data_IF_628073190211
#
_entry.id   IF_628073190211
#
_cell.length_a   1.000
_cell.length_b   1.000
_cell.length_c   1.000
_cell.angle_alpha   90.00
_cell.angle_beta   90.00
_cell.angle_gamma   90.00
#
_symmetry.space_group_name_H-M   'P 1'
#
loop_
_entity.id
_entity.type
_entity.pdbx_description
1 polymer ?
#
# COMPACT_ATOMS: atom_id res chain seq x y z
N UNK A 1 -2.71 -24.88 20.88
CA UNK A 1 -3.55 -26.12 21.98
C UNK A 1 -3.27 -25.21 23.62
N UNK A 2 -2.38 -24.72 23.98
CA UNK A 2 -1.79 -24.20 25.39
C UNK A 2 -3.01 -22.84 25.53
N UNK A 3 -3.51 -22.43 24.96
CA UNK A 3 -4.10 -21.17 24.92
C UNK A 3 -5.60 -21.87 25.27
N UNK A 4 -5.70 -22.78 24.21
CA UNK A 4 -7.37 -23.49 24.76
C UNK A 4 -7.74 -24.38 25.68
N UNK A 5 -6.71 -24.58 25.90
CA UNK A 5 -6.61 -25.22 27.36
C UNK A 5 -6.53 -24.51 28.98
N UNK A 6 -6.01 -23.55 28.84
CA UNK A 6 -6.27 -22.16 30.21
C UNK A 6 -7.54 -21.48 29.55
N UNK A 7 -8.10 -20.99 28.72
CA UNK A 7 -9.61 -20.85 28.62
C UNK A 7 -10.71 -21.54 29.08
N UNK A 8 -10.81 -23.01 28.86
CA UNK A 8 -11.43 -24.17 29.63
C UNK A 8 -11.22 -24.13 30.45
N UNK A 9 -10.45 -23.28 31.68
CA UNK A 9 -10.13 -23.77 33.20
C UNK A 9 -10.67 -22.17 33.40
N UNK A 10 -10.80 -21.56 33.42
CA UNK A 10 -11.85 -19.92 33.37
C UNK A 10 -13.05 -19.95 33.32
N UNK A 11 -14.17 -21.13 32.87
CA UNK A 11 -14.79 -21.18 32.93
C UNK A 11 -15.52 -22.10 33.43
N UNK A 12 -14.77 -22.80 34.73
CA UNK A 12 -15.75 -23.84 35.44
C UNK A 12 -16.86 -22.84 36.03
N UNK A 13 -18.10 -22.81 36.34
CA UNK A 13 -19.08 -22.34 36.76
C UNK A 13 -19.20 -23.31 38.33
N UNK A 14 -18.29 -23.07 39.55
CA UNK A 14 -18.61 -23.83 40.47
C UNK A 14 -19.72 -24.83 40.81
N UNK A 15 -19.66 -25.85 40.72
CA UNK A 15 -20.72 -26.69 40.49
C UNK A 15 -21.89 -26.81 41.67
N UNK A 16 -23.17 -26.20 41.36
CA UNK A 16 -23.69 -26.57 42.42
C UNK A 16 -23.76 -27.58 43.26
N UNK A 17 -23.43 -27.40 44.19
CA UNK A 17 -23.47 -28.90 45.36
C UNK A 17 -24.97 -28.92 45.60
N UNK A 18 -25.37 -29.77 45.00
CA UNK A 18 -26.69 -30.53 45.84
C UNK A 18 -27.23 -30.17 46.93
N UNK A 19 -27.08 -29.03 48.20
CA UNK A 19 -27.57 -28.94 49.34
C UNK A 19 -29.40 -29.54 49.50
N UNK A 20 -29.75 -30.59 49.86
CA UNK A 20 -30.62 -30.70 50.65
C UNK A 20 -31.05 -30.71 51.96
N UNK A 21 -32.62 -30.44 52.23
CA UNK A 21 -32.58 -30.13 53.35
C UNK A 21 -33.40 -28.52 53.68
N UNK A 22 -33.60 -27.81 54.36
CA UNK A 22 -35.22 -28.33 55.04
C UNK A 22 -35.76 -27.37 56.04
N UNK A 23 -37.15 -27.06 56.27
CA UNK A 23 -38.04 -26.11 56.71
C UNK A 23 -37.26 -25.31 58.26
N UNK A 24 -38.04 -24.69 57.91
CA UNK A 24 -38.37 -23.76 59.11
C UNK A 24 -38.29 -21.89 59.03
N UNK A 25 -39.46 -21.57 59.48
CA UNK A 25 -40.33 -20.24 59.37
C UNK A 25 -39.78 -19.77 60.61
N UNK A 26 -39.76 -18.29 60.33
CA UNK A 26 -39.05 -17.09 61.80
C UNK A 26 -39.33 -16.08 60.59
N UNK A 27 -40.30 -14.93 61.04
CA UNK A 27 -40.65 -13.71 60.46
C UNK A 27 -39.49 -12.76 60.86
N UNK A 28 -38.47 -12.06 59.99
CA UNK A 28 -37.37 -11.01 60.45
C UNK A 28 -37.44 -10.02 59.07
N UNK A 29 -37.76 -8.38 59.61
CA UNK A 29 -38.03 -7.37 58.63
C UNK A 29 -36.52 -6.91 59.23
N UNK A 30 -35.81 -7.41 57.74
CA UNK A 30 -34.40 -6.23 57.51
C UNK A 30 -33.81 -6.45 56.42
N UNK A 31 -34.17 -5.96 55.17
CA UNK A 31 -33.90 -5.65 53.54
C UNK A 31 -33.01 -5.63 54.01
N UNK A 32 -31.55 -6.93 54.08
CA UNK A 32 -30.13 -7.00 53.26
C UNK A 32 -30.39 -7.72 52.24
N UNK A 33 -30.21 -7.12 50.72
CA UNK A 33 -30.59 -7.73 49.71
C UNK A 33 -29.51 -8.87 48.89
N UNK A 34 -30.61 -9.81 49.46
CA UNK A 34 -30.63 -11.55 49.25
C UNK A 34 -30.87 -11.48 47.64
N UNK A 35 -29.97 -11.18 47.01
CA UNK A 35 -29.78 -11.84 45.34
C UNK A 35 -30.14 -13.29 45.11
N UNK A 36 -31.14 -13.44 44.71
CA UNK A 36 -31.95 -14.71 44.42
C UNK A 36 -30.69 -15.35 43.72
N UNK A 37 -30.45 -17.10 44.38
CA UNK A 37 -30.16 -18.15 43.79
C UNK A 37 -29.85 -18.07 42.20
N UNK A 38 -28.27 -17.80 41.73
CA UNK A 38 -28.13 -17.79 40.69
C UNK A 38 -28.39 -19.22 39.48
N UNK A 39 -29.55 -18.57 38.39
CA UNK A 39 -30.41 -20.05 38.01
C UNK A 39 -28.93 -20.70 36.63
N UNK A 40 -29.29 -21.98 36.86
CA UNK A 40 -28.09 -22.55 35.80
C UNK A 40 -28.50 -22.12 34.20
N UNK A 41 -29.54 -21.74 34.18
CA UNK A 41 -29.58 -21.05 32.82
C UNK A 41 -28.89 -19.71 32.16
N UNK A 42 -28.97 -18.74 33.41
CA UNK A 42 -27.84 -17.94 33.63
C UNK A 42 -26.56 -17.82 33.29
N UNK A 43 -25.81 -18.69 33.90
CA UNK A 43 -24.59 -19.07 34.06
C UNK A 43 -24.70 -19.63 32.42
N UNK A 44 -25.22 -20.16 31.78
CA UNK A 44 -25.19 -20.65 30.13
C UNK A 44 -25.13 -19.40 29.15
N UNK A 45 -25.89 -18.97 29.11
CA UNK A 45 -26.42 -17.33 28.73
C UNK A 45 -24.66 -16.48 28.68
N UNK A 46 -24.71 -16.25 30.03
CA UNK A 46 -23.26 -15.76 30.31
C UNK A 46 -22.25 -16.22 29.16
N UNK A 47 -21.72 -17.50 29.83
CA UNK A 47 -20.65 -18.17 28.71
C UNK A 47 -20.86 -18.07 27.39
N UNK A 48 -22.03 -18.20 26.72
CA UNK A 48 -22.01 -17.94 25.43
C UNK A 48 -21.88 -16.53 25.01
N UNK A 49 -22.41 -15.75 25.35
CA UNK A 49 -22.15 -13.78 25.38
C UNK A 49 -20.39 -14.04 25.74
N UNK A 50 -19.77 -14.48 26.49
CA UNK A 50 -18.22 -14.57 26.80
C UNK A 50 -17.43 -15.14 25.35
N UNK A 51 -17.78 -16.60 25.46
CA UNK A 51 -17.48 -17.25 24.01
C UNK A 51 -17.47 -16.14 22.43
N UNK A 52 -18.70 -15.59 22.13
CA UNK A 52 -19.15 -15.00 21.40
C UNK A 52 -18.12 -13.61 20.95
N UNK A 53 -18.16 -12.85 21.85
CA UNK A 53 -17.15 -11.60 22.09
C UNK A 53 -15.97 -12.24 21.85
N UNK A 54 -15.18 -12.99 22.48
CA UNK A 54 -13.66 -13.60 21.89
C UNK A 54 -13.42 -14.14 20.75
N UNK A 55 -14.66 -14.72 20.10
CA UNK A 55 -14.64 -15.69 18.67
C UNK A 55 -14.43 -14.37 17.52
N UNK A 56 -15.28 -13.34 18.05
CA UNK A 56 -15.26 -11.71 17.08
C UNK A 56 -14.09 -11.36 17.58
N UNK A 57 -13.04 -11.35 18.78
CA UNK A 57 -12.40 -10.63 18.71
C UNK A 57 -10.70 -11.46 18.59
N UNK A 58 -10.92 -13.09 17.70
CA UNK A 58 -9.83 -13.37 17.11
C UNK A 58 -9.92 -13.16 15.83
N UNK A 59 -11.43 -13.27 15.26
CA UNK A 59 -11.24 -12.86 14.04
C UNK A 59 -11.01 -11.40 13.46
N UNK A 60 -11.41 -10.53 14.37
CA UNK A 60 -10.37 -9.16 14.01
C UNK A 60 -9.22 -9.20 13.97
N UNK A 61 -8.54 -10.07 14.93
CA UNK A 61 -7.02 -9.97 15.30
C UNK A 61 -6.65 -10.63 13.91
N UNK A 62 -7.17 -12.02 13.32
CA UNK A 62 -7.16 -13.03 11.97
C UNK A 62 -6.81 -11.78 10.56
N UNK A 63 -8.25 -10.80 10.51
CA UNK A 63 -8.10 -10.17 9.42
C UNK A 63 -7.39 -9.05 9.73
N UNK A 64 -6.43 -8.20 10.76
CA UNK A 64 -5.69 -7.26 10.56
C UNK A 64 -4.42 -8.07 10.65
N UNK A 65 -4.48 -9.02 10.89
CA UNK A 65 -3.22 -9.67 10.97
C UNK A 65 -2.75 -10.50 9.49
N UNK A 66 -3.70 -10.78 8.82
CA UNK A 66 -3.90 -11.46 7.13
C UNK A 66 -3.60 -10.35 6.39
N UNK A 67 -4.01 -8.66 6.87
CA UNK A 67 -3.90 -7.26 5.96
C UNK A 67 -2.59 -6.82 6.24
N UNK A 68 -2.23 -6.68 7.27
CA UNK A 68 -0.91 -6.54 7.70
C UNK A 68 0.53 -7.22 6.74
N UNK A 69 0.32 -8.62 6.97
CA UNK A 69 1.22 -9.56 6.30
C UNK A 69 0.85 -9.59 4.63
N UNK A 70 -0.27 -9.01 3.85
CA UNK A 70 -0.90 -8.62 2.46
C UNK A 70 -0.19 -7.73 2.43
N UNK A 71 0.13 -6.67 2.96
CA UNK A 71 0.47 -5.06 2.67
C UNK A 71 1.87 -5.41 2.59
N UNK A 72 2.35 -6.38 3.69
CA UNK A 72 3.75 -6.29 3.76
C UNK A 72 4.47 -7.30 2.11
N UNK A 73 3.70 -8.05 1.64
CA UNK A 73 3.86 -8.77 0.60
C UNK A 73 3.87 -7.92 -0.74
N UNK A 74 2.87 -6.81 -0.92
CA UNK A 74 2.57 -6.15 -1.62
C UNK A 74 3.99 -4.95 -2.31
N UNK A 75 4.09 -4.17 -0.99
CA UNK A 75 5.26 -4.02 -0.96
C UNK A 75 6.27 -3.29 -2.14
N UNK A 76 6.45 -2.46 -2.55
CA UNK A 76 7.60 -2.68 -3.87
C UNK A 76 6.89 -3.07 -4.94
N UNK A 77 5.32 -3.92 -5.41
CA UNK A 77 5.09 -4.17 -7.03
C UNK A 77 3.62 -3.27 -6.77
N UNK A 78 3.16 -2.94 -8.32
CA UNK A 78 2.50 -2.02 -8.69
C UNK A 78 1.27 -3.13 -8.35
N UNK A 79 0.31 -3.14 -8.58
CA UNK A 79 -1.09 -4.04 -8.57
C UNK A 79 -1.26 -4.68 -9.84
N UNK A 80 -0.67 -3.75 -11.28
CA UNK A 80 -0.89 -4.15 -12.43
C UNK A 80 0.24 -4.40 -13.03
N UNK A 81 0.44 -4.66 -14.30
CA UNK A 81 1.89 -4.48 -14.98
C UNK A 81 1.40 -3.27 -15.86
N UNK A 82 2.68 -2.44 -16.31
CA UNK A 82 2.27 -1.41 -17.24
C UNK A 82 1.23 -1.20 -18.30
N UNK A 83 1.14 -2.55 -18.74
CA UNK A 83 0.03 -2.98 -20.01
C UNK A 83 -1.17 -2.37 -19.49
N UNK A 84 -1.26 -2.96 -18.17
CA UNK A 84 -2.70 -3.17 -18.33
C UNK A 84 -3.25 -1.71 -17.34
N UNK A 85 -2.10 -1.01 -16.67
CA UNK A 85 -2.21 0.32 -16.10
C UNK A 85 -2.48 1.06 -17.40
N UNK A 86 -1.75 0.83 -18.23
CA UNK A 86 -2.76 2.08 -19.32
C UNK A 86 -3.73 1.87 -19.83
N UNK A 87 -4.70 0.32 -19.66
CA UNK A 87 -5.33 -0.16 -20.49
C UNK A 87 -6.73 0.29 -19.70
N UNK A 88 -6.51 0.26 -18.40
CA UNK A 88 -8.05 0.30 -17.10
C UNK A 88 -8.60 1.67 -17.60
N UNK A 89 -9.52 1.28 -17.87
CA UNK A 89 -10.98 2.57 -18.74
C UNK A 89 -11.20 3.24 -17.04
N UNK A 90 -10.20 4.36 -17.48
CA UNK A 90 -10.44 5.55 -16.87
C UNK A 90 -11.19 6.33 -17.74
N UNK A 91 -12.46 6.78 -17.36
CA UNK A 91 -14.08 7.41 -18.08
C UNK A 91 -13.02 8.70 -18.89
N UNK A 92 -12.93 8.28 -20.35
CA UNK A 92 -12.93 8.98 -21.21
C UNK A 92 -12.78 10.55 -21.26
N UNK A 93 -11.92 11.33 -19.99
CA UNK A 93 -12.08 12.93 -20.39
C UNK A 93 -11.85 13.33 -21.46
N UNK A 94 -12.67 13.29 -22.17
CA UNK A 94 -12.68 13.46 -23.87
C UNK A 94 -12.47 15.23 -23.50
N UNK A 95 -12.26 15.86 -23.11
CA UNK A 95 -11.82 17.22 -23.23
C UNK A 95 -10.56 17.86 -23.24
N UNK A 96 -9.61 16.97 -23.61
CA UNK A 96 -7.93 17.79 -23.71
C UNK A 96 -7.61 17.61 -25.03
N UNK A 97 -7.05 19.30 -25.27
CA UNK A 97 -7.22 19.96 -26.59
C UNK A 97 -5.49 19.91 -27.11
N UNK A 98 -4.95 19.02 -26.05
CA UNK A 98 -3.17 18.85 -25.89
C UNK A 98 -2.82 17.64 -25.25
N UNK A 99 -2.41 17.01 -26.48
CA UNK A 99 -1.45 15.76 -26.33
C UNK A 99 -0.38 15.73 -25.16
N UNK A 100 -0.52 15.31 -24.06
CA UNK A 100 0.62 15.83 -23.09
C UNK A 100 1.98 14.86 -23.60
N UNK A 101 2.13 13.93 -24.46
CA UNK A 101 3.25 12.91 -24.79
C UNK A 101 4.21 13.87 -25.95
N UNK A 102 4.99 14.90 -25.18
CA UNK A 102 5.91 15.10 -26.46
C UNK A 102 7.00 14.95 -25.62
N UNK A 103 7.90 14.56 -26.75
CA UNK A 103 9.52 14.57 -26.72
C UNK A 103 10.33 15.62 -26.32
N UNK A 104 10.85 15.65 -25.46
CA UNK A 104 11.86 16.88 -24.92
C UNK A 104 12.35 16.36 -23.62
N UNK A 105 13.03 17.30 -22.71
CA UNK A 105 13.65 16.87 -21.56
C UNK A 105 12.50 17.67 -20.51
N UNK A 106 12.27 16.82 -20.01
CA UNK A 106 11.21 16.58 -18.84
C UNK A 106 12.02 16.49 -17.47
N UNK A 107 11.61 17.33 -16.38
CA UNK A 107 11.98 17.34 -15.14
C UNK A 107 11.02 16.32 -14.06
N UNK A 108 11.68 15.46 -13.44
CA UNK A 108 10.96 14.48 -12.75
C UNK A 108 11.64 14.50 -11.15
N UNK A 109 11.07 14.28 -9.91
CA UNK A 109 11.16 14.06 -8.99
C UNK A 109 10.36 13.07 -7.78
N UNK A 110 10.91 12.49 -6.80
CA UNK A 110 10.79 11.31 -6.20
C UNK A 110 10.29 11.30 -5.19
N UNK A 111 9.72 10.60 -4.28
CA UNK A 111 9.58 10.49 -2.65
C UNK A 111 10.56 9.32 -1.99
N UNK A 112 11.23 9.36 -1.47
CA UNK A 112 11.81 8.23 -0.84
C UNK A 112 12.54 8.73 0.24
N UNK A 113 12.53 7.70 1.13
CA UNK A 113 13.06 7.91 2.37
C UNK A 113 12.43 9.17 3.55
N UNK A 114 11.38 9.52 3.58
CA UNK A 114 10.66 10.43 3.70
C UNK A 114 11.29 12.20 3.20
N UNK A 115 11.89 12.28 2.26
CA UNK A 115 11.91 13.14 1.59
C UNK A 115 11.70 12.98 0.06
N UNK A 116 11.69 14.37 -0.55
CA UNK A 116 11.72 14.63 -2.32
C UNK A 116 13.05 14.69 -2.70
N UNK A 117 13.33 13.77 -3.68
CA UNK A 117 14.69 13.71 -4.47
C UNK A 117 14.54 14.78 -6.00
N UNK A 118 15.34 15.50 -6.13
CA UNK A 118 15.23 15.99 -7.85
C UNK A 118 14.85 17.99 -7.02
N UNK A 119 14.66 18.29 -8.48
CA UNK A 119 14.17 18.14 -9.61
C UNK A 119 15.74 17.36 -10.50
N UNK A 120 15.54 16.20 -11.40
CA UNK A 120 16.54 15.78 -12.01
C UNK A 120 15.96 16.00 -13.50
N UNK A 121 17.41 16.09 -14.32
CA UNK A 121 16.81 16.03 -15.69
C UNK A 121 16.07 14.27 -16.62
N UNK A 122 15.00 14.47 -17.39
CA UNK A 122 15.12 12.90 -18.33
C UNK A 122 14.56 13.75 -19.66
N UNK A 123 15.46 13.18 -20.41
CA UNK A 123 14.91 13.43 -22.15
C UNK A 123 14.92 11.70 -22.28
N UNK A 124 13.12 12.31 -23.09
CA UNK A 124 11.81 11.44 -23.05
C UNK A 124 12.10 11.46 -24.94
N UNK A 125 12.01 10.43 -25.14
CA UNK A 125 11.54 9.83 -26.91
C UNK A 125 10.32 9.40 -26.66
N UNK A 126 8.91 10.18 -27.04
CA UNK A 126 7.77 9.60 -27.78
C UNK A 126 7.79 8.91 -28.64
N UNK A 127 7.44 7.68 -28.84
CA UNK A 127 7.37 7.17 -30.50
C UNK A 127 5.47 6.77 -30.37
N UNK A 128 4.99 7.71 -31.04
CA UNK A 128 3.27 7.80 -31.14
C UNK A 128 2.91 6.58 -32.45
N UNK A 129 3.50 6.15 -33.13
CA UNK A 129 3.66 5.23 -33.86
C UNK A 129 2.81 3.75 -33.06
N UNK A 130 3.98 3.49 -32.07
CA UNK A 130 4.16 2.27 -31.25
C UNK A 130 3.58 2.62 -29.75
N UNK A 131 3.06 3.54 -29.42
CA UNK A 131 3.19 4.28 -28.27
C UNK A 131 3.58 3.52 -27.04
N UNK A 132 5.13 3.85 -27.55
CA UNK A 132 6.16 3.87 -26.88
C UNK A 132 7.00 4.85 -26.23
N UNK A 133 7.65 5.19 -24.90
CA UNK A 133 8.88 5.84 -24.97
C UNK A 133 9.84 5.28 -24.48
N UNK A 134 11.09 6.14 -24.96
CA UNK A 134 12.50 5.85 -24.14
C UNK A 134 13.32 7.02 -23.88
N UNK A 135 14.10 6.66 -22.90
CA UNK A 135 15.53 7.75 -22.36
C UNK A 135 15.96 6.89 -21.25
N UNK A 136 17.01 8.28 -21.09
CA UNK A 136 17.94 7.96 -20.29
C UNK A 136 18.51 9.05 -19.38
N UNK A 137 19.25 8.92 -18.47
CA UNK A 137 19.41 9.70 -17.29
C UNK A 137 19.96 9.08 -15.89
N UNK A 138 20.42 10.67 -15.16
CA UNK A 138 21.03 10.17 -13.80
C UNK A 138 20.32 11.07 -12.86
N UNK A 139 20.45 10.67 -11.85
CA UNK A 139 20.04 10.84 -10.28
C UNK A 139 21.10 10.44 -9.63
N UNK A 140 20.40 10.70 -8.56
CA UNK A 140 21.54 10.70 -6.73
C UNK A 140 21.46 9.04 -6.49
N UNK A 141 20.78 8.12 -7.45
CA UNK A 141 21.04 6.79 -7.19
C UNK A 141 21.84 6.23 -8.44
N UNK A 142 21.83 6.65 -9.27
CA UNK A 142 23.07 6.84 -10.66
C UNK A 142 22.36 6.60 -12.08
N UNK A 143 22.94 5.77 -12.66
CA UNK A 143 22.81 6.22 -14.11
C UNK A 143 21.46 5.12 -14.38
N UNK A 144 20.70 5.58 -15.48
CA UNK A 144 19.59 4.31 -15.66
C UNK A 144 19.11 4.72 -17.37
N UNK A 145 18.27 3.45 -17.64
CA UNK A 145 17.73 3.77 -19.11
C UNK A 145 16.51 3.76 -18.48
N UNK A 146 15.43 3.74 -19.51
CA UNK A 146 13.96 4.50 -19.50
C UNK A 146 13.36 3.31 -20.59
N UNK A 147 12.05 2.38 -20.27
CA UNK A 147 11.72 1.91 -21.71
C UNK A 147 10.19 2.41 -21.11
N UNK A 148 9.02 2.40 -22.01
CA UNK A 148 7.83 2.08 -21.41
C UNK A 148 6.28 2.49 -22.83
N UNK A 149 5.46 2.43 -22.35
CA UNK A 149 4.24 2.65 -22.67
C UNK A 149 3.48 3.50 -22.13
N UNK A 150 2.43 4.27 -23.25
CA UNK A 150 2.18 5.37 -22.91
C UNK A 150 0.35 5.00 -23.77
N UNK A 151 -0.63 6.08 -23.32
CA UNK A 151 -2.04 5.74 -23.89
C UNK A 151 -2.37 6.90 -23.88
N UNK A 152 -2.17 7.87 -25.24
CA UNK A 152 -3.12 9.01 -25.41
C UNK A 152 -4.78 8.82 -24.84
N UNK A 153 -5.51 8.06 -24.93
CA UNK A 153 -6.62 7.96 -25.03
C UNK A 153 -7.04 8.21 -23.08
N UNK A 154 -6.27 7.32 -22.52
CA UNK A 154 -6.04 7.09 -21.19
C UNK A 154 -5.13 8.13 -20.30
N UNK A 155 -4.51 9.16 -21.22
CA UNK A 155 -3.19 10.00 -20.64
C UNK A 155 -2.61 9.07 -19.46
N UNK A 156 -2.11 8.06 -19.64
CA UNK A 156 -1.37 7.01 -18.76
C UNK A 156 0.20 6.88 -19.18
N UNK A 157 1.11 6.88 -18.15
CA UNK A 157 2.72 6.83 -18.49
C UNK A 157 2.84 5.74 -17.56
N UNK A 158 3.06 4.08 -18.61
CA UNK A 158 3.93 3.40 -17.76
C UNK A 158 5.18 3.21 -18.19
N UNK A 159 6.45 3.51 -17.49
CA UNK A 159 7.99 3.17 -17.60
C UNK A 159 8.47 2.03 -16.82
N UNK A 160 9.88 1.41 -16.95
CA UNK A 160 10.65 0.71 -16.50
C UNK A 160 12.13 1.35 -16.72
N UNK A 161 12.39 1.45 -15.37
CA UNK A 161 13.71 2.39 -15.43
C UNK A 161 14.33 1.66 -14.61
N UNK A 162 15.70 1.40 -15.69
CA UNK A 162 16.15 0.03 -15.02
C UNK A 162 17.89 0.83 -14.71
N UNK A 163 18.47 0.94 -13.24
CA UNK A 163 19.94 1.47 -12.98
C UNK A 163 21.16 0.50 -13.77
N UNK A 164 21.97 1.35 -14.34
CA UNK A 164 23.45 0.66 -14.66
C UNK A 164 24.60 0.66 -13.37
N UNK A 165 24.54 -1.03 -13.17
CA UNK A 165 25.27 -1.31 -11.69
C UNK A 165 27.30 -0.68 -11.87
N UNK A 166 27.26 -0.07 -11.00
CA UNK A 166 28.67 0.49 -10.58
C UNK A 166 28.65 2.20 -10.92
N UNK A 167 27.20 2.59 -10.99
CA UNK A 167 27.03 4.15 -11.13
C UNK A 167 26.33 4.87 -10.50
N UNK A 168 26.27 6.10 -9.58
CA UNK A 168 26.13 6.94 -8.75
C UNK A 168 26.65 6.32 -7.43
N UNK A 169 25.31 5.65 -6.28
CA UNK A 169 25.19 5.43 -5.09
C UNK A 169 25.78 3.51 -4.91
N UNK A 170 26.57 2.99 -4.83
CA UNK A 170 26.77 1.49 -4.13
C UNK A 170 25.77 1.40 -3.71
N UNK A 171 25.41 1.96 -2.52
CA UNK A 171 24.29 1.34 -1.49
C UNK A 171 22.97 1.24 -1.66
N UNK A 172 22.75 2.34 -2.67
CA UNK A 172 21.04 2.94 -3.40
C UNK A 172 21.23 1.59 -4.84
N UNK A 173 21.86 1.92 -5.70
CA UNK A 173 22.12 1.71 -7.04
C UNK A 173 22.77 -0.31 -6.87
N UNK A 174 21.52 -1.28 -6.71
CA UNK A 174 21.78 -2.60 -7.40
C UNK A 174 21.88 -3.12 -8.38
N UNK A 175 21.79 -1.85 -9.55
CA UNK A 175 21.59 -2.42 -11.14
C UNK A 175 20.03 -2.89 -10.80
N UNK A 176 18.84 -2.32 -10.28
CA UNK A 176 17.87 -2.68 -10.26
C UNK A 176 16.73 -2.24 -11.35
N UNK A 177 15.91 -2.57 -11.57
CA UNK A 177 14.76 -1.61 -12.42
C UNK A 177 13.74 -1.80 -11.39
N UNK A 178 13.13 0.03 -11.34
CA UNK A 178 11.88 0.62 -11.09
C UNK A 178 10.84 0.41 -11.87
N UNK A 179 9.77 0.34 -11.45
CA UNK A 179 8.47 0.47 -12.39
C UNK A 179 7.67 1.54 -11.81
N UNK A 180 7.29 2.67 -13.02
CA UNK A 180 6.52 3.96 -12.67
C UNK A 180 5.07 3.92 -13.30
N UNK A 181 4.77 4.31 -12.72
CA UNK A 181 2.93 4.56 -13.02
C UNK A 181 1.99 5.79 -12.58
N UNK A 182 1.90 6.55 -14.03
CA UNK A 182 1.96 7.64 -13.70
C UNK A 182 0.47 8.40 -14.74
N UNK A 183 -0.62 9.61 -13.82
CA UNK A 183 -1.38 9.37 -14.74
C UNK A 183 -1.37 11.07 -15.19
N UNK A 184 -2.18 11.68 -16.11
CA UNK A 184 -1.98 12.98 -16.47
C UNK A 184 -2.90 13.48 -15.52
N UNK A 185 -2.24 14.72 -14.72
CA UNK A 185 -3.00 16.11 -14.26
C UNK A 185 -3.20 16.76 -15.08
N UNK A 186 -4.23 17.48 -15.63
CA UNK A 186 -4.30 18.97 -16.69
C UNK A 186 -4.39 19.54 -15.77
N UNK A 187 -4.96 19.89 -14.62
CA UNK A 187 -4.74 21.05 -13.64
C UNK A 187 -3.64 21.34 -12.75
N UNK A 188 -2.89 20.50 -13.04
CA UNK A 188 -1.37 21.15 -12.66
C UNK A 188 -0.49 20.97 -13.73
N UNK A 189 -0.69 20.30 -15.03
CA UNK A 189 0.22 20.29 -16.05
C UNK A 189 1.45 19.32 -16.02
N UNK A 190 0.80 18.59 -15.30
CA UNK A 190 2.24 17.65 -14.65
C UNK A 190 1.75 15.60 -14.66
N UNK A 191 2.63 14.85 -15.13
CA UNK A 191 1.91 13.20 -14.40
C UNK A 191 2.32 13.18 -13.49
N UNK A 192 1.48 12.80 -12.47
CA UNK A 192 1.87 12.37 -11.12
C UNK A 192 1.28 10.93 -10.81
N UNK A 193 1.96 9.83 -10.06
CA UNK A 193 1.78 8.63 -9.54
C UNK A 193 2.64 8.11 -8.62
N UNK A 194 3.08 6.74 -8.97
CA UNK A 194 4.43 6.14 -8.07
C UNK A 194 5.36 5.47 -8.52
N UNK A 195 6.56 5.29 -8.00
CA UNK A 195 7.41 4.11 -8.33
C UNK A 195 7.32 3.06 -7.43
N UNK A 196 7.83 2.12 -8.19
CA UNK A 196 8.14 0.57 -7.43
C UNK A 196 9.13 0.15 -7.60
N UNK A 197 10.15 -0.58 -6.48
CA UNK A 197 11.21 -0.90 -6.47
C UNK A 197 11.00 -2.68 -5.77
N UNK A 198 11.37 -3.68 -6.28
CA UNK A 198 11.39 -4.68 -5.83
C UNK A 198 12.69 -5.45 -6.27
N UNK A 199 13.95 -5.78 -5.35
CA UNK A 199 15.45 -6.76 -5.22
C UNK A 199 14.98 -7.65 -3.90
N UNK A 200 15.83 -8.83 -4.31
CA UNK A 200 15.92 -9.48 -3.11
C UNK A 200 16.00 -8.97 -1.43
N UNK A 201 17.01 -7.65 -1.38
CA UNK A 201 16.94 -7.50 0.04
C UNK A 201 15.93 -6.02 0.08
N UNK A 202 15.64 -5.67 -0.51
CA UNK A 202 14.76 -4.11 -0.75
C UNK A 202 13.70 -4.49 -1.66
N UNK A 203 12.78 -3.23 -0.95
CA UNK A 203 11.65 -3.44 -1.66
C UNK A 203 11.04 -1.85 -1.27
N UNK A 204 10.62 -1.24 -2.07
CA UNK A 204 10.25 0.51 -1.83
C UNK A 204 8.90 0.69 -3.15
N UNK A 205 8.07 1.95 -2.50
CA UNK A 205 7.11 2.45 -3.23
C UNK A 205 7.53 4.08 -3.06
N UNK A 206 7.11 5.07 -3.40
CA UNK A 206 6.74 6.25 -3.43
C UNK A 206 6.29 7.12 -4.35
N UNK A 207 5.95 8.15 -4.31
CA UNK A 207 5.26 8.92 -4.90
C UNK A 207 6.67 9.74 -5.98
N UNK A 208 6.07 9.68 -7.62
CA UNK A 208 6.64 10.17 -8.54
C UNK A 208 5.53 11.45 -9.52
N UNK A 209 6.71 12.62 -9.82
CA UNK A 209 6.16 13.72 -10.30
C UNK A 209 7.30 13.92 -11.46
N UNK A 210 6.23 13.93 -12.90
CA UNK A 210 7.48 14.79 -14.05
C UNK A 210 6.56 15.62 -14.87
N UNK A 211 7.12 16.33 -15.02
CA UNK A 211 7.11 17.91 -15.42
C UNK A 211 7.29 17.98 -16.58
N UNK A 212 6.70 18.65 -17.82
CA UNK A 212 7.52 18.93 -19.02
C UNK A 212 8.66 20.07 -18.19
N UNK A 213 9.79 19.74 -19.03
CA UNK A 213 10.52 20.70 -18.58
C UNK A 213 10.21 22.09 -19.23
N UNK A 214 10.33 23.30 -18.69
CA UNK A 214 10.42 24.56 -19.47
C UNK A 214 11.80 24.30 -20.71
N UNK A 215 11.13 24.59 -21.68
CA UNK A 215 12.21 24.60 -23.15
C UNK A 215 13.06 25.00 -22.73
N UNK A 216 14.46 24.94 -22.22
CA UNK A 216 15.32 25.82 -21.97
C UNK A 216 15.94 25.78 -23.16
N UNK A 217 15.49 26.83 -23.57
CA UNK A 217 15.84 27.40 -24.94
C UNK A 217 17.30 27.75 -25.19
N UNK A 218 18.42 26.43 -25.83
CA UNK A 218 19.46 25.60 -26.31
C UNK A 218 20.74 26.82 -25.58
N UNK A 219 20.55 26.07 -24.05
CA UNK A 219 21.93 26.14 -23.33
C UNK A 219 22.40 24.77 -23.68
N UNK A 220 23.43 25.03 -24.24
CA UNK A 220 24.04 23.54 -24.22
C UNK A 220 24.83 22.96 -23.44
N UNK A 221 24.10 22.56 -22.35
CA UNK A 221 24.53 21.73 -21.19
C UNK A 221 24.45 20.12 -21.28
N UNK A 222 26.13 20.08 -22.24
CA UNK A 222 25.98 17.96 -22.20
C UNK A 222 26.72 18.33 -20.79
N UNK A 223 25.96 17.55 -19.98
CA UNK A 223 26.35 16.84 -18.76
C UNK A 223 26.52 15.64 -19.68
N UNK A 224 27.43 14.71 -18.59
CA UNK A 224 28.17 13.36 -18.82
C UNK A 224 26.77 11.98 -19.31
N UNK A 225 26.57 11.97 -20.53
CA UNK A 225 26.23 10.65 -20.87
C UNK A 225 26.65 9.95 -20.02
N UNK A 226 25.65 8.95 -19.22
CA UNK A 226 25.71 6.93 -19.01
C UNK A 226 26.89 6.31 -20.18
#
# INVERSE_FOLDING_TARGET
>A
ILIVALLIKVVRCPGAGGGGGGGGGGGGRGGSGNRAPFTTAECETRRNIGLGIFITALFGAFIYYTRRVYRYFIRGRPSQDNTDFIREDSQKDHNYEQDPFETGVWSFKYYQYGRWRGPFRLPLTFNRSSSTVTGQGTDNVGCFTVDGIFSSETLRLGLSQKYQLGTGDPTENLGHTSIIQLKWNSKKNRFGGKWYVRVENYRGDGKFELNLGESSTSGLYYDSVC
#
